data_IF_643784323665
#
_entry.id   IF_643784323665
#
_cell.length_a   1.000
_cell.length_b   1.000
_cell.length_c   1.000
_cell.angle_alpha   90.00
_cell.angle_beta   90.00
_cell.angle_gamma   90.00
#
_symmetry.space_group_name_H-M   'P 1'
#
loop_
_entity.id
_entity.type
_entity.pdbx_description
1 polymer ?
#
# COMPACT_ATOMS: atom_id res chain seq x y z
N UNK A 1 10.85 0.58 25.55
CA UNK A 1 10.60 -0.22 24.94
C UNK A 1 11.95 0.03 23.93
N UNK A 2 12.76 -1.04 23.24
CA UNK A 2 13.98 -1.18 22.45
C UNK A 2 13.69 -0.77 21.15
N UNK A 3 14.14 -0.11 19.98
CA UNK A 3 13.55 0.94 19.10
C UNK A 3 14.02 0.22 17.94
N UNK A 4 14.35 -1.01 17.97
CA UNK A 4 14.96 -2.08 17.25
C UNK A 4 13.58 -2.84 16.48
N UNK A 5 13.07 -3.39 17.43
CA UNK A 5 11.75 -4.57 17.41
C UNK A 5 10.20 -3.63 16.97
N UNK A 6 10.10 -2.47 16.46
CA UNK A 6 8.71 -1.65 16.38
C UNK A 6 8.90 -1.38 14.44
N UNK A 7 10.02 -2.12 13.75
CA UNK A 7 10.09 -1.83 11.98
C UNK A 7 9.99 -3.03 11.45
N UNK A 8 9.84 -4.39 11.82
CA UNK A 8 9.62 -5.49 11.28
C UNK A 8 7.91 -5.93 11.09
N UNK A 9 7.36 -5.25 12.07
CA UNK A 9 6.07 -5.55 11.73
C UNK A 9 4.56 -4.78 10.92
N UNK A 10 5.27 -3.81 10.36
CA UNK A 10 4.07 -2.79 9.68
C UNK A 10 4.79 -3.63 8.00
N UNK A 11 5.71 -4.11 7.40
CA UNK A 11 6.38 -4.15 5.91
C UNK A 11 5.63 -5.95 6.12
N UNK A 12 5.56 -6.60 7.17
CA UNK A 12 4.72 -7.97 6.94
C UNK A 12 3.02 -6.98 6.92
N UNK A 13 2.37 -6.57 7.38
CA UNK A 13 1.27 -5.86 7.25
C UNK A 13 1.01 -4.91 5.15
N UNK A 14 1.77 -4.70 4.53
CA UNK A 14 2.11 -4.03 3.56
C UNK A 14 2.06 -4.80 2.23
N UNK A 15 2.08 -6.23 2.58
CA UNK A 15 1.98 -6.75 1.05
C UNK A 15 0.17 -7.16 1.34
N UNK A 16 -0.05 -7.64 2.34
CA UNK A 16 -2.15 -8.19 2.45
C UNK A 16 -2.54 -8.05 3.48
N UNK A 17 -3.82 -7.57 3.27
CA UNK A 17 -5.49 -8.03 4.21
C UNK A 17 -6.01 -7.62 2.88
N UNK A 18 -6.11 -7.58 2.09
CA UNK A 18 -7.86 -7.83 1.23
C UNK A 18 -8.71 -8.47 2.44
N UNK A 19 -9.43 -7.68 3.09
CA UNK A 19 -10.23 -7.99 4.64
C UNK A 19 -11.77 -8.00 3.68
N UNK A 20 -12.08 -9.40 3.74
CA UNK A 20 -13.58 -9.85 2.82
C UNK A 20 -14.57 -8.99 3.90
N UNK A 21 -15.76 -9.25 3.15
CA UNK A 21 -16.76 -8.55 3.96
C UNK A 21 -17.16 -9.11 4.84
N UNK A 22 -16.90 -10.41 5.05
CA UNK A 22 -17.09 -11.24 6.34
C UNK A 22 -16.35 -10.40 7.88
N UNK A 23 -14.81 -10.38 7.31
CA UNK A 23 -13.70 -9.83 8.37
C UNK A 23 -14.01 -7.99 8.49
N UNK A 24 -14.81 -7.51 7.71
CA UNK A 24 -15.20 -5.87 7.69
C UNK A 24 -15.86 -5.96 9.12
N UNK A 25 -16.74 -6.88 9.09
CA UNK A 25 -17.96 -6.83 10.29
C UNK A 25 -17.06 -7.13 11.59
N UNK A 26 -16.42 -8.24 11.79
CA UNK A 26 -15.70 -8.68 13.06
C UNK A 26 -14.67 -7.51 13.34
N UNK A 27 -14.18 -6.68 12.50
CA UNK A 27 -13.35 -5.75 12.84
C UNK A 27 -14.34 -4.39 13.38
N UNK A 28 -15.41 -4.04 13.30
CA UNK A 28 -16.21 -2.96 13.45
C UNK A 28 -16.65 -3.52 15.18
N UNK A 29 -17.38 -4.55 15.39
CA UNK A 29 -17.47 -5.31 16.47
C UNK A 29 -16.81 -5.25 17.96
N UNK A 30 -15.38 -5.70 17.14
CA UNK A 30 -14.33 -5.20 18.21
C UNK A 30 -13.80 -4.26 18.08
N UNK A 31 -13.79 -3.41 17.66
CA UNK A 31 -13.44 -1.66 17.76
C UNK A 31 -14.56 -0.91 18.84
N UNK A 32 -15.83 -1.09 18.47
CA UNK A 32 -16.90 -0.68 19.22
C UNK A 32 -17.06 -1.22 20.61
N UNK A 33 -16.28 -2.44 20.95
CA UNK A 33 -16.16 -3.06 22.39
C UNK A 33 -15.08 -2.51 23.13
N UNK A 34 -14.36 -2.34 22.39
CA UNK A 34 -12.91 -1.31 23.23
C UNK A 34 -13.30 -0.02 23.16
N UNK A 35 -13.90 1.01 22.54
CA UNK A 35 -14.52 1.99 22.99
C UNK A 35 -15.12 1.99 24.14
N UNK A 36 -16.39 1.26 24.51
CA UNK A 36 -17.12 1.54 25.68
C UNK A 36 -16.37 1.33 27.00
N UNK A 37 -15.04 0.60 26.70
CA UNK A 37 -14.47 0.45 27.94
C UNK A 37 -13.07 1.97 28.47
N UNK A 38 -13.34 3.32 27.48
CA UNK A 38 -11.92 3.86 27.31
C UNK A 38 -13.14 4.89 27.98
N UNK A 39 -13.61 5.27 29.35
CA UNK A 39 -14.26 6.36 30.05
C UNK A 39 -14.22 6.04 31.27
N UNK A 40 -12.76 6.26 31.88
CA UNK A 40 -12.85 6.83 33.42
C UNK A 40 -11.50 6.75 33.99
N UNK A 41 -10.91 8.32 34.28
CA UNK A 41 -10.04 8.64 34.59
C UNK A 41 -9.07 7.48 35.99
N UNK A 42 -7.52 7.73 35.97
CA UNK A 42 -6.58 7.75 37.44
C UNK A 42 -5.86 6.61 38.05
N UNK A 43 -4.59 7.01 38.51
CA UNK A 43 -3.59 6.20 38.62
C UNK A 43 -3.99 4.47 39.55
N UNK A 44 -3.18 3.40 39.17
CA UNK A 44 -2.17 2.66 39.85
C UNK A 44 -1.88 1.02 39.20
N UNK A 45 -0.63 0.59 39.28
CA UNK A 45 -0.96 -0.47 38.44
C UNK A 45 -1.35 -2.16 39.37
N UNK A 46 -2.47 -2.53 39.07
CA UNK A 46 -3.20 -3.66 39.50
C UNK A 46 -3.11 -4.48 38.80
N UNK A 47 -2.81 -5.87 38.24
CA UNK A 47 -3.05 -6.83 37.60
C UNK A 47 -3.79 -6.96 36.97
N UNK A 48 -3.68 -7.16 35.56
CA UNK A 48 -4.69 -7.83 34.84
C UNK A 48 -5.09 -9.68 34.85
N UNK A 49 -5.61 -10.42 35.31
CA UNK A 49 -6.59 -11.51 34.97
C UNK A 49 -6.14 -12.11 33.73
N UNK A 50 -5.63 -12.99 33.72
CA UNK A 50 -5.25 -13.86 32.22
C UNK A 50 -7.38 -14.58 32.06
N UNK A 51 -8.46 -14.36 31.63
CA UNK A 51 -9.28 -14.53 31.11
C UNK A 51 -9.43 -15.09 29.48
N UNK A 52 -8.70 -15.83 29.42
CA UNK A 52 -9.32 -16.95 28.16
C UNK A 52 -9.26 -15.94 26.57
N UNK A 53 -7.88 -16.46 26.05
CA UNK A 53 -7.54 -16.49 24.84
C UNK A 53 -8.55 -17.16 23.76
N UNK A 54 -9.17 -16.71 23.36
CA UNK A 54 -9.98 -17.05 22.01
C UNK A 54 -9.41 -17.55 20.84
N UNK A 55 -8.57 -18.94 20.29
CA UNK A 55 -8.01 -18.29 19.12
C UNK A 55 -8.86 -19.09 18.16
N UNK A 56 -8.69 -18.50 16.95
CA UNK A 56 -9.79 -18.80 15.81
C UNK A 56 -8.61 -19.38 14.38
N UNK A 57 -8.98 -20.04 13.86
CA UNK A 57 -8.30 -20.42 12.49
C UNK A 57 -8.75 -20.01 11.03
N UNK A 58 -8.32 -19.41 10.32
CA UNK A 58 -8.77 -18.98 8.97
C UNK A 58 -7.70 -19.38 8.17
N UNK A 59 -8.33 -19.53 7.49
CA UNK A 59 -7.73 -19.69 5.74
C UNK A 59 -7.36 -19.08 4.78
N UNK A 60 -6.14 -18.81 4.64
CA UNK A 60 -5.92 -17.44 3.45
C UNK A 60 -5.19 -18.01 2.36
N UNK A 61 -5.91 -17.75 1.32
CA UNK A 61 -6.04 -18.44 -0.34
C UNK A 61 -4.98 -17.28 -0.22
N UNK A 62 -3.35 -17.07 -0.65
CA UNK A 62 -2.49 -16.08 -0.54
C UNK A 62 -1.60 -16.55 -2.31
N UNK A 63 -2.65 -15.41 -2.99
CA UNK A 63 -1.30 -15.75 -4.09
C UNK A 63 0.10 -15.27 -4.10
N UNK A 64 0.95 -16.58 -4.12
CA UNK A 64 2.22 -15.82 -4.07
C UNK A 64 2.59 -14.97 -4.86
N UNK A 65 2.94 -13.56 -4.32
CA UNK A 65 3.74 -12.72 -5.31
C UNK A 65 5.17 -13.04 -5.25
N UNK A 66 5.55 -12.27 -6.78
CA UNK A 66 6.87 -12.60 -6.97
C UNK A 66 7.69 -11.64 -6.07
N UNK A 67 8.16 -11.73 -5.41
CA UNK A 67 8.63 -10.84 -4.25
C UNK A 67 10.17 -10.82 -5.15
N UNK A 68 10.59 -11.46 -6.27
CA UNK A 68 11.62 -11.03 -6.94
C UNK A 68 11.41 -9.55 -8.36
N UNK A 69 10.06 -9.76 -8.50
CA UNK A 69 9.57 -8.58 -9.64
C UNK A 69 9.92 -7.09 -8.43
N UNK A 70 9.35 -7.23 -7.64
CA UNK A 70 9.80 -5.92 -6.33
C UNK A 70 10.85 -5.70 -6.05
N UNK A 71 11.99 -6.47 -5.92
CA UNK A 71 12.95 -6.14 -5.73
C UNK A 71 13.26 -5.50 -7.24
N UNK A 72 13.28 -6.13 -8.13
CA UNK A 72 14.16 -6.09 -9.34
C UNK A 72 13.78 -4.54 -10.00
N UNK A 73 12.52 -3.83 -9.75
CA UNK A 73 11.64 -2.86 -9.92
C UNK A 73 12.28 -1.69 -9.02
N UNK A 74 12.32 -2.10 -7.62
CA UNK A 74 12.84 -0.98 -7.02
C UNK A 74 14.02 -0.75 -6.91
N UNK A 75 14.74 -1.54 -7.54
CA UNK A 75 16.55 -1.33 -7.89
C UNK A 75 16.65 -0.50 -9.29
N UNK A 76 15.63 -1.02 -9.96
CA UNK A 76 15.62 -0.20 -11.36
C UNK A 76 15.43 1.58 -11.43
N UNK A 77 14.76 1.87 -10.20
CA UNK A 77 14.10 3.12 -10.11
C UNK A 77 15.28 3.64 -8.66
N UNK A 78 16.35 2.71 -8.16
CA UNK A 78 17.16 2.92 -6.76
C UNK A 78 15.99 3.55 -5.89
N UNK A 79 14.98 3.04 -5.72
CA UNK A 79 13.86 2.84 -4.49
C UNK A 79 13.39 4.94 -4.54
N UNK A 80 13.48 5.58 -5.75
CA UNK A 80 12.89 7.07 -5.79
C UNK A 80 10.81 6.75 -6.35
N UNK A 81 10.50 7.59 -5.72
CA UNK A 81 9.46 7.29 -6.29
C UNK A 81 9.27 8.28 -7.68
N UNK A 82 8.31 7.43 -8.71
CA UNK A 82 8.39 7.70 -9.79
C UNK A 82 6.90 8.63 -10.05
N UNK A 83 6.55 9.36 -9.25
CA UNK A 83 5.76 10.43 -9.41
C UNK A 83 6.50 11.79 -8.95
N UNK A 84 6.95 11.95 -7.78
CA UNK A 84 7.84 13.35 -6.96
C UNK A 84 9.24 12.82 -7.25
N UNK A 85 9.77 12.01 -7.66
CA UNK A 85 11.10 11.87 -7.92
C UNK A 85 11.75 11.68 -6.12
N UNK A 86 11.39 11.51 -5.33
CA UNK A 86 11.70 11.87 -3.95
C UNK A 86 12.40 10.76 -3.50
N UNK A 87 14.06 10.50 -2.81
CA UNK A 87 14.42 9.26 -2.35
C UNK A 87 13.97 8.99 -1.03
N UNK A 88 13.23 8.04 -0.50
CA UNK A 88 13.43 8.06 1.03
C UNK A 88 14.22 7.08 1.09
N UNK A 89 14.46 7.50 2.65
CA UNK A 89 15.22 6.01 4.04
C UNK A 89 14.86 5.14 4.55
N UNK A 90 14.78 3.89 4.48
CA UNK A 90 14.52 3.48 5.82
C UNK A 90 15.85 3.31 6.89
N UNK A 91 16.90 3.69 6.51
CA UNK A 91 17.95 3.73 7.17
C UNK A 91 19.28 4.78 6.65
N UNK A 92 20.34 4.66 7.05
CA UNK A 92 21.30 5.77 6.61
C UNK A 92 21.42 5.56 5.32
N UNK A 93 21.77 4.35 4.59
CA UNK A 93 22.34 4.46 3.44
C UNK A 93 21.08 3.46 2.20
N UNK A 94 20.13 2.92 3.00
CA UNK A 94 18.93 2.12 2.59
C UNK A 94 17.68 2.76 2.47
N UNK A 95 17.74 3.10 0.95
CA UNK A 95 16.20 3.36 0.02
C UNK A 95 14.87 3.00 0.46
N UNK A 96 14.02 3.45 0.80
CA UNK A 96 12.53 2.62 0.92
C UNK A 96 11.92 3.49 -0.16
N UNK A 97 11.20 2.75 -0.69
CA UNK A 97 9.97 2.94 -1.73
C UNK A 97 9.10 1.46 -1.54
N UNK A 98 7.54 1.64 -2.30
CA UNK A 98 6.77 0.77 -2.30
C UNK A 98 6.69 0.64 -3.98
N UNK A 99 6.00 -0.80 -4.01
CA UNK A 99 5.61 -1.08 -5.36
C UNK A 99 3.81 -1.55 -5.20
N UNK A 100 2.95 -0.71 -6.18
CA UNK A 100 1.63 -0.74 -6.47
C UNK A 100 1.52 -1.47 -7.43
N UNK A 101 0.54 -2.03 -7.58
CA UNK A 101 -0.14 -2.91 -8.50
C UNK A 101 -0.73 -1.68 -9.32
N UNK A 102 -0.96 -1.00 -10.21
CA UNK A 102 -2.08 -0.08 -11.05
C UNK A 102 -3.10 -0.83 -11.09
N UNK A 103 -3.48 -2.13 -11.55
CA UNK A 103 -4.24 -2.52 -11.57
C UNK A 103 -4.20 -3.81 -10.55
N UNK A 104 -4.96 -3.81 -9.19
CA UNK A 104 -4.85 -4.71 -8.08
C UNK A 104 -5.01 -5.62 -8.25
N UNK A 105 -4.08 -7.12 -7.64
CA UNK A 105 -4.07 -8.48 -7.46
C UNK A 105 -5.37 -8.47 -7.19
N UNK A 106 -6.01 -8.05 -6.07
CA UNK A 106 -7.42 -8.77 -5.77
C UNK A 106 -9.02 -8.65 -6.55
N UNK A 107 -9.91 -9.32 -5.94
CA UNK A 107 -11.13 -9.13 -6.26
C UNK A 107 -11.39 -7.68 -5.77
N UNK A 108 -12.66 -7.14 -6.52
CA UNK A 108 -12.74 -7.15 -7.97
C UNK A 108 -11.78 -7.49 -9.13
N UNK A 109 -11.01 -6.82 -8.74
CA UNK A 109 -10.18 -6.44 -10.52
C UNK A 109 -8.88 -7.16 -10.99
N UNK A 110 -8.74 -7.93 -9.85
CA UNK A 110 -8.15 -9.44 -10.93
C UNK A 110 -6.72 -9.30 -11.56
N UNK A 111 -5.98 -7.86 -11.43
CA UNK A 111 -4.99 -7.73 -11.86
C UNK A 111 -3.62 -9.00 -12.36
N UNK A 112 -2.98 -8.73 -13.30
CA UNK A 112 -1.64 -9.60 -13.31
C UNK A 112 -0.39 -9.13 -12.23
N UNK A 113 0.31 -10.01 -11.64
CA UNK A 113 1.12 -10.10 -10.96
C UNK A 113 2.20 -9.77 -11.89
N UNK A 114 2.62 -8.74 -12.45
CA UNK A 114 4.10 -8.56 -13.59
C UNK A 114 4.55 -7.09 -13.37
N UNK A 115 5.79 -7.09 -13.90
CA UNK A 115 5.92 -5.64 -13.87
C UNK A 115 5.01 -4.48 -14.81
N UNK A 116 4.72 -4.35 -15.89
CA UNK A 116 4.16 -4.23 -16.78
C UNK A 116 2.67 -3.31 -15.82
N UNK A 117 2.42 -3.97 -14.92
CA UNK A 117 1.37 -3.48 -14.07
C UNK A 117 1.91 -3.22 -12.96
N UNK A 118 3.09 -2.82 -12.87
CA UNK A 118 3.70 -2.14 -11.11
C UNK A 118 3.99 -0.67 -11.52
N UNK A 119 4.11 -0.09 -10.42
CA UNK A 119 4.79 1.59 -10.39
C UNK A 119 5.43 1.88 -9.19
N UNK A 120 6.74 2.35 -9.20
CA UNK A 120 7.44 2.42 -7.62
C UNK A 120 6.87 4.03 -7.44
N UNK A 121 6.76 3.66 -5.92
CA UNK A 121 6.52 4.88 -5.46
C UNK A 121 6.39 5.48 -4.13
N UNK A 122 6.71 6.71 -3.54
CA UNK A 122 6.98 6.38 -1.92
C UNK A 122 5.27 6.67 -1.74
N UNK A 123 5.29 6.13 -0.08
CA UNK A 123 4.16 6.05 0.85
C UNK A 123 2.96 7.18 0.56
N UNK A 124 3.68 8.36 0.78
CA UNK A 124 1.91 9.56 0.11
C UNK A 124 1.53 9.19 -1.21
N UNK A 125 2.12 8.90 -2.35
CA UNK A 125 1.82 9.18 -3.98
C UNK A 125 1.35 7.11 -3.91
N UNK A 126 1.80 6.82 -3.57
CA UNK A 126 1.15 4.76 -3.07
C UNK A 126 -0.41 5.19 -2.55
N UNK A 127 -0.43 6.01 -1.74
CA UNK A 127 -1.95 6.13 -0.99
C UNK A 127 -2.69 6.97 -1.77
N UNK A 128 -2.11 7.90 -2.80
CA UNK A 128 -2.94 8.54 -3.62
C UNK A 128 -3.60 7.81 -4.44
N UNK A 129 -2.32 6.65 -5.29
CA UNK A 129 -3.08 5.64 -6.50
C UNK A 129 -3.92 4.96 -6.11
N UNK A 130 -3.89 4.36 -4.38
CA UNK A 130 -5.17 3.77 -4.27
C UNK A 130 -6.35 4.51 -3.51
N UNK A 131 -6.61 5.54 -3.32
CA UNK A 131 -7.66 6.66 -3.43
C UNK A 131 -7.72 7.00 -4.68
N UNK A 132 -7.47 6.94 -5.57
CA UNK A 132 -7.86 6.96 -7.25
C UNK A 132 -7.46 8.63 -7.69
N UNK A 133 -7.04 9.48 -6.68
CA UNK A 133 -6.70 10.99 -6.57
C UNK A 133 -5.81 11.24 -7.44
N UNK A 134 -5.21 10.08 -8.13
CA UNK A 134 -3.87 10.37 -9.30
C UNK A 134 -4.05 9.40 -10.25
N UNK A 135 -4.27 9.75 -11.35
CA UNK A 135 -4.04 8.75 -12.69
C UNK A 135 -2.91 9.22 -13.62
N UNK A 136 -2.34 8.44 -14.57
CA UNK A 136 -1.63 9.05 -15.24
C UNK A 136 -1.62 8.63 -16.49
N UNK A 137 -1.81 9.86 -17.32
CA UNK A 137 -2.54 9.38 -19.24
C UNK A 137 -1.45 8.01 -20.03
N UNK A 138 -2.67 7.55 -20.30
CA UNK A 138 -1.82 5.86 -21.03
C UNK A 138 -0.90 6.52 -22.73
N UNK A 139 -0.97 7.64 -22.73
CA UNK A 139 -0.19 7.91 -23.89
C UNK A 139 0.93 8.66 -23.56
N UNK A 140 0.64 10.26 -23.19
CA UNK A 140 1.44 11.03 -22.79
C UNK A 140 2.21 10.67 -21.43
N UNK A 141 1.72 10.05 -20.82
CA UNK A 141 2.29 9.52 -19.62
C UNK A 141 2.09 11.12 -18.53
N UNK A 142 1.38 11.65 -18.52
CA UNK A 142 1.24 12.84 -18.05
C UNK A 142 0.54 13.04 -16.84
N UNK A 143 0.99 12.79 -15.48
CA UNK A 143 0.45 12.83 -14.10
C UNK A 143 -1.23 13.64 -14.33
N UNK A 144 -2.06 12.85 -13.70
CA UNK A 144 -2.73 14.00 -13.18
C UNK A 144 -2.96 13.92 -12.13
N UNK A 145 -3.41 14.97 -10.79
CA UNK A 145 -3.03 14.86 -9.72
C UNK A 145 -4.16 15.87 -8.78
N UNK A 146 -5.06 15.52 -8.34
CA UNK A 146 -6.48 16.32 -7.55
C UNK A 146 -6.02 17.28 -7.05
N UNK A 147 -4.84 17.38 -6.27
CA UNK A 147 -4.69 18.17 -5.55
C UNK A 147 -2.63 18.77 -4.75
N UNK A 148 -1.81 18.13 -5.80
CA UNK A 148 -0.80 18.15 -5.18
C UNK A 148 0.23 18.97 -7.19
N UNK A 149 -0.68 20.33 -7.16
CA UNK A 149 0.28 20.89 -8.16
C UNK A 149 1.55 21.01 -8.68
N UNK A 150 2.11 20.78 -7.46
CA UNK A 150 4.01 20.05 -7.68
C UNK A 150 4.45 19.13 -8.73
N UNK A 151 3.46 18.42 -9.07
CA UNK A 151 3.50 17.11 -9.96
C UNK A 151 2.54 16.80 -10.87
N UNK A 152 1.28 17.77 -10.78
CA UNK A 152 0.37 17.78 -11.40
C UNK A 152 0.32 18.37 -13.15
N UNK A 153 0.41 17.62 -14.06
CA UNK A 153 0.58 18.06 -15.52
C UNK A 153 2.14 17.35 -15.54
N UNK A 154 2.67 17.13 -14.75
CA UNK A 154 4.47 16.59 -15.34
C UNK A 154 4.04 15.17 -15.91
N UNK A 155 5.42 14.75 -16.21
CA UNK A 155 5.59 13.37 -16.93
C UNK A 155 6.35 12.41 -16.12
N UNK A 156 5.42 11.22 -16.07
CA UNK A 156 5.96 10.00 -14.96
C UNK A 156 7.22 9.68 -15.41
N UNK A 157 7.77 9.49 -14.26
CA UNK A 157 9.50 8.79 -14.68
C UNK A 157 9.59 7.77 -15.24
N UNK A 158 10.06 7.50 -16.30
CA UNK A 158 10.18 6.13 -16.84
C UNK A 158 11.53 5.73 -16.60
N UNK A 159 11.62 4.19 -17.32
CA UNK A 159 12.92 4.12 -17.80
C UNK A 159 12.78 2.55 -18.57
N UNK A 160 14.03 2.70 -19.15
CA UNK A 160 14.14 2.15 -20.63
C UNK A 160 13.66 0.33 -20.44
N UNK A 161 14.36 -0.02 -19.04
CA UNK A 161 13.80 -1.59 -18.70
C UNK A 161 12.70 -2.20 -17.77
N UNK A 162 12.00 -0.50 -17.77
CA UNK A 162 10.60 -0.68 -17.69
C UNK A 162 9.36 -0.16 -18.29
N UNK A 163 8.47 -1.17 -18.76
CA UNK A 163 7.53 -0.31 -19.48
C UNK A 163 5.90 -0.81 -18.75
N UNK A 164 5.49 0.17 -18.30
CA UNK A 164 4.47 0.29 -17.54
C UNK A 164 2.98 0.02 -18.85
N UNK A 165 2.50 -1.09 -18.93
CA UNK A 165 1.49 -1.65 -19.84
C UNK A 165 -0.03 -0.58 -20.12
N UNK A 166 -0.29 0.02 -20.98
CA UNK A 166 -1.29 1.07 -21.46
C UNK A 166 -2.61 0.15 -20.67
N UNK A 167 -2.58 -0.30 -20.86
CA UNK A 167 -4.15 -1.66 -20.54
C UNK A 167 -4.37 -0.81 -18.85
N UNK A 168 -3.07 -1.41 -18.08
CA UNK A 168 -3.79 -0.91 -16.66
C UNK A 168 -3.72 0.08 -16.28
N UNK A 169 -3.12 1.24 -17.15
CA UNK A 169 -3.73 3.25 -16.68
C UNK A 169 -5.01 2.84 -17.33
N UNK A 170 -5.25 2.49 -18.16
CA UNK A 170 -6.62 2.88 -18.78
C UNK A 170 -7.52 2.31 -17.77
N UNK A 171 -7.44 0.78 -17.23
CA UNK A 171 -7.95 0.26 -15.86
C UNK A 171 -8.53 1.00 -14.89
N UNK A 172 -7.08 1.43 -14.54
CA UNK A 172 -7.10 2.37 -13.47
C UNK A 172 -8.21 3.86 -13.52
N UNK A 173 -7.83 4.42 -14.55
CA UNK A 173 -8.29 5.90 -14.79
C UNK A 173 -9.80 5.43 -14.84
N UNK A 174 -10.59 4.06 -15.44
CA UNK A 174 -12.03 3.95 -15.69
C UNK A 174 -12.61 3.33 -14.32
N UNK A 175 -11.81 2.86 -13.51
CA UNK A 175 -12.31 1.45 -12.22
C UNK A 175 -11.55 2.44 -10.94
N UNK A 176 -10.74 3.32 -10.86
CA UNK A 176 -10.52 3.59 -9.48
C UNK A 176 -10.26 4.75 -9.38
N UNK A 177 -9.85 5.47 -10.38
CA UNK A 177 -9.81 7.18 -10.92
C UNK A 177 -10.83 7.65 -10.05
N UNK A 178 -10.58 9.20 -9.90
CA UNK A 178 -11.97 10.04 -9.11
C UNK A 178 -11.58 11.16 -10.56
N UNK A 179 -10.76 11.66 -10.99
CA UNK A 179 -10.35 12.26 -11.80
C UNK A 179 -11.54 12.63 -13.17
#
# INVERSE_FOLDING_TARGET
MRPEYARGYFEELLDQEFISEGDSRFIQDHFETVKSSATDTDHSPHSISTAGEKRYTSTVDRRLRDHRLVEEIKEIYSNKCQICRDHRLKDKNVGYSEVHHIQPLGRPHVGADVKKNMIVLCPNHHSDFDNGVVSIDPDSREIDHLYENAVDGQVLRSHRSHTIAKEYLRYHINEISVL
#
